data_IF_896198319055
#
_entry.id   IF_896198319055
#
_cell.length_a   1.000
_cell.length_b   1.000
_cell.length_c   1.000
_cell.angle_alpha   90.00
_cell.angle_beta   90.00
_cell.angle_gamma   90.00
#
_symmetry.space_group_name_H-M   'P 1'
#
loop_
_entity.id
_entity.type
_entity.pdbx_description
1 polymer ?
#
# COMPACT_ATOMS: atom_id res chain seq x y z
N UNK A 1 -13.36 -1.85 3.41
CA UNK A 1 -12.62 -1.11 2.71
C UNK A 1 -11.93 -2.10 1.27
N UNK A 2 -11.51 -1.41 0.17
CA UNK A 2 -11.44 -2.31 -1.52
C UNK A 2 -10.02 -1.62 -1.38
N UNK A 3 -9.14 -2.23 -1.43
CA UNK A 3 -7.83 -2.62 -1.99
C UNK A 3 -7.38 -3.28 -3.23
N UNK A 4 -7.10 -3.16 -4.12
CA UNK A 4 -6.48 -3.03 -5.26
C UNK A 4 -5.21 -2.96 -5.66
N UNK A 5 -4.40 -4.24 -6.16
CA UNK A 5 -3.40 -3.88 -7.28
C UNK A 5 -3.12 -4.96 -7.92
N UNK A 6 -3.99 -4.34 -9.52
CA UNK A 6 -3.87 -5.23 -10.75
C UNK A 6 -4.86 -6.43 -10.64
N UNK A 7 -5.19 -7.55 -10.80
CA UNK A 7 -5.86 -8.61 -10.89
C UNK A 7 -5.96 -8.88 -9.09
N UNK A 8 -5.34 -8.29 -8.21
CA UNK A 8 -5.09 -8.70 -6.50
C UNK A 8 -6.32 -7.99 -5.94
N UNK A 9 -7.12 -8.03 -5.58
CA UNK A 9 -8.22 -7.19 -4.93
C UNK A 9 -8.36 -7.58 -3.86
N UNK A 10 -8.21 -7.32 -2.58
CA UNK A 10 -8.46 -7.24 -0.86
C UNK A 10 -9.64 -6.38 -1.13
N UNK A 11 -11.13 -7.07 -0.83
CA UNK A 11 -12.05 -6.37 -0.21
C UNK A 11 -12.02 -6.70 1.06
N UNK A 12 -12.55 -6.29 2.28
CA UNK A 12 -13.00 -6.14 3.73
C UNK A 12 -14.36 -5.40 3.88
N UNK A 13 -14.96 -6.05 4.27
CA UNK A 13 -16.80 -5.99 4.38
C UNK A 13 -17.03 -6.22 5.78
N UNK A 14 -15.96 -5.81 7.07
CA UNK A 14 -16.70 -5.60 8.75
C UNK A 14 -16.67 -7.49 8.88
N UNK A 15 -15.94 -8.08 8.04
CA UNK A 15 -16.06 -9.30 8.22
C UNK A 15 -14.69 -9.76 8.85
N UNK A 16 -13.97 -11.52 9.43
CA UNK A 16 -12.74 -11.45 9.93
C UNK A 16 -11.89 -10.87 9.12
N UNK A 17 -10.13 -11.12 9.79
CA UNK A 17 -9.53 -10.14 8.94
C UNK A 17 -9.13 -11.11 7.90
N UNK A 18 -8.69 -10.48 6.77
CA UNK A 18 -8.48 -11.14 5.55
C UNK A 18 -7.14 -10.87 4.76
N UNK A 19 -5.95 -11.70 4.49
CA UNK A 19 -4.79 -12.01 3.66
C UNK A 19 -4.76 -12.22 2.80
N UNK A 20 -4.18 -11.33 1.76
CA UNK A 20 -3.61 -11.72 0.61
C UNK A 20 -2.21 -11.55 -0.09
N UNK A 21 -1.53 -11.98 -0.48
CA UNK A 21 -0.91 -12.54 -1.18
C UNK A 21 -0.53 -11.29 -2.29
N UNK A 22 0.49 -10.65 -2.28
CA UNK A 22 0.37 -9.33 -3.16
C UNK A 22 1.67 -9.90 -4.09
N UNK A 23 2.21 -9.88 -5.33
CA UNK A 23 3.87 -10.00 -5.92
C UNK A 23 3.82 -8.78 -6.91
N UNK A 24 5.16 -8.10 -6.46
CA UNK A 24 5.64 -7.26 -7.46
C UNK A 24 7.20 -7.29 -7.81
N UNK A 25 7.71 -7.46 -8.87
CA UNK A 25 7.01 -6.21 -9.75
C UNK A 25 5.81 -7.53 -10.56
N UNK A 26 4.69 -6.94 -11.09
CA UNK A 26 3.70 -7.83 -11.65
C UNK A 26 3.97 -8.22 -13.06
N UNK A 27 3.52 -9.45 -13.67
CA UNK A 27 4.42 -9.80 -14.73
C UNK A 27 3.49 -9.08 -15.72
N UNK A 28 2.67 -8.68 -15.37
CA UNK A 28 1.63 -7.65 -16.39
C UNK A 28 2.15 -6.44 -16.36
N UNK A 29 2.54 -6.17 -17.94
CA UNK A 29 3.19 -4.67 -18.59
C UNK A 29 2.20 -3.73 -18.05
N UNK A 30 1.53 -3.42 -17.05
CA UNK A 30 0.43 -2.22 -16.75
C UNK A 30 -0.31 -2.50 -15.31
N UNK A 31 0.81 -1.71 -14.05
CA UNK A 31 0.49 -1.91 -12.74
C UNK A 31 -0.46 -0.76 -12.60
N UNK A 32 -1.52 -0.85 -11.88
CA UNK A 32 -2.43 0.12 -11.18
C UNK A 32 -2.97 -0.41 -9.56
N UNK A 33 -3.09 0.70 -9.10
CA UNK A 33 -3.69 0.66 -7.24
C UNK A 33 -4.77 1.39 -7.64
N UNK A 34 -5.29 0.87 -6.98
CA UNK A 34 -6.94 1.23 -6.60
C UNK A 34 -7.27 1.13 -5.20
N UNK A 35 -7.49 2.16 -4.71
CA UNK A 35 -7.82 2.12 -2.77
C UNK A 35 -9.17 2.60 -2.22
N UNK A 36 -10.13 2.54 -2.03
CA UNK A 36 -11.27 2.75 -1.56
C UNK A 36 -11.30 2.59 -0.26
N UNK A 37 -12.27 3.47 0.32
CA UNK A 37 -12.95 3.35 1.47
C UNK A 37 -14.19 3.63 1.18
N UNK A 38 -14.62 2.57 2.34
CA UNK A 38 -16.81 2.85 2.44
C UNK A 38 -17.30 3.28 4.03
N UNK A 39 -18.44 4.30 4.14
CA UNK A 39 -19.01 4.08 5.16
C UNK A 39 -19.82 3.21 5.18
N UNK A 40 -20.54 2.95 6.43
CA UNK A 40 -21.07 1.73 6.95
C UNK A 40 -22.52 1.74 6.16
N UNK A 41 -22.93 2.67 5.38
CA UNK A 41 -23.98 3.14 4.42
C UNK A 41 -22.99 1.86 2.92
N UNK A 42 -21.94 1.83 2.81
CA UNK A 42 -21.78 1.15 1.40
C UNK A 42 -21.24 1.95 0.33
N UNK A 43 -21.50 3.65 0.77
CA UNK A 43 -20.81 4.68 0.09
C UNK A 43 -19.52 4.54 0.04
N UNK A 44 -19.01 5.44 -1.53
CA UNK A 44 -17.59 5.06 -1.60
C UNK A 44 -17.17 6.56 -0.45
N UNK A 45 -16.55 7.02 0.19
CA UNK A 45 -16.04 8.04 1.36
C UNK A 45 -14.48 8.43 0.36
N UNK A 46 -13.75 7.41 -0.30
CA UNK A 46 -12.93 7.50 -0.46
C UNK A 46 -12.06 6.95 -1.62
N UNK A 47 -11.49 7.67 -2.89
CA UNK A 47 -11.14 6.82 -3.69
C UNK A 47 -9.70 7.31 -4.13
N UNK A 48 -9.04 6.47 -4.36
CA UNK A 48 -7.59 7.01 -4.86
C UNK A 48 -7.29 6.46 -6.13
N UNK A 49 -6.31 6.43 -6.66
CA UNK A 49 -5.52 6.00 -8.32
C UNK A 49 -4.06 6.29 -8.52
N UNK A 50 -3.58 5.18 -8.76
CA UNK A 50 -2.41 5.41 -9.00
C UNK A 50 -2.16 4.49 -10.07
N UNK A 51 -2.06 4.93 -11.72
CA UNK A 51 -1.99 3.96 -12.65
C UNK A 51 -0.99 4.21 -13.68
N UNK A 52 -1.07 3.34 -14.25
CA UNK A 52 0.26 3.04 -15.44
C UNK A 52 1.98 3.23 -14.85
N UNK A 53 1.92 2.46 -13.84
CA UNK A 53 3.27 2.91 -13.20
C UNK A 53 3.57 1.44 -11.91
N UNK A 54 4.57 0.70 -12.56
CA UNK A 54 5.33 -0.32 -11.58
C UNK A 54 5.37 -0.19 -10.28
N UNK A 55 5.46 1.11 -9.80
CA UNK A 55 5.90 1.76 -8.90
C UNK A 55 5.00 2.06 -7.51
N UNK A 56 3.29 1.87 -8.29
CA UNK A 56 2.10 2.28 -7.53
C UNK A 56 2.30 1.87 -6.54
N UNK A 57 2.75 0.95 -5.74
CA UNK A 57 2.15 -0.10 -4.61
C UNK A 57 3.05 1.01 -4.05
N UNK A 58 4.53 1.18 -4.35
CA UNK A 58 5.65 1.79 -3.33
C UNK A 58 5.30 3.14 -3.44
N UNK A 59 4.45 3.73 -4.15
CA UNK A 59 4.30 5.49 -4.06
C UNK A 59 2.68 5.67 -3.50
N UNK A 60 2.24 4.32 -3.21
CA UNK A 60 1.06 4.24 -2.27
C UNK A 60 1.66 4.13 -0.61
N UNK A 61 2.24 3.00 -0.27
CA UNK A 61 3.26 3.31 1.12
C UNK A 61 3.93 4.46 1.33
N UNK A 62 4.55 5.21 0.29
CA UNK A 62 5.35 6.09 0.96
C UNK A 62 4.20 7.56 1.30
N UNK A 63 2.91 7.45 0.87
CA UNK A 63 2.25 8.54 0.86
C UNK A 63 1.39 8.28 2.33
N UNK A 64 1.75 7.04 2.88
CA UNK A 64 0.86 6.88 4.14
C UNK A 64 2.20 7.05 5.45
N UNK A 65 1.73 6.46 6.54
CA UNK A 65 1.74 6.86 7.79
C UNK A 65 2.56 5.13 8.05
N UNK A 66 3.44 4.95 7.61
CA UNK A 66 4.45 3.37 7.83
C UNK A 66 4.92 3.27 9.43
N UNK A 67 4.30 3.02 10.38
CA UNK A 67 4.92 2.32 11.32
C UNK A 67 5.25 0.70 12.09
N UNK A 68 6.69 0.84 12.32
CA UNK A 68 7.19 -0.19 12.43
C UNK A 68 6.11 -1.55 13.09
N UNK A 69 6.55 -2.55 13.31
CA UNK A 69 5.54 -3.50 14.57
C UNK A 69 6.74 -4.42 14.62
N UNK A 70 6.51 -4.80 15.87
CA UNK A 70 7.40 -6.59 16.24
C UNK A 70 7.33 -7.64 15.11
N UNK A 71 8.23 -8.06 15.02
CA UNK A 71 8.19 -9.80 14.30
C UNK A 71 8.11 -9.37 12.41
N UNK A 72 8.97 -7.81 11.91
CA UNK A 72 9.21 -7.50 10.73
C UNK A 72 8.38 -7.61 9.53
N UNK A 73 6.90 -7.33 10.60
CA UNK A 73 5.53 -6.43 10.30
C UNK A 73 5.42 -5.10 9.85
N UNK A 74 4.89 -4.36 9.11
CA UNK A 74 4.18 -2.64 8.72
C UNK A 74 3.18 -2.83 9.21
N UNK A 75 2.74 -1.51 9.47
CA UNK A 75 1.40 -1.31 9.74
C UNK A 75 1.01 0.50 8.94
N UNK A 76 0.54 0.26 8.20
CA UNK A 76 0.01 1.09 7.53
C UNK A 76 -1.00 1.72 7.78
N UNK A 77 -1.12 3.14 7.70
CA UNK A 77 -2.30 3.94 8.71
C UNK A 77 -2.58 5.05 7.26
N UNK A 78 -3.40 5.38 6.90
CA UNK A 78 -4.12 5.48 5.71
C UNK A 78 -5.24 6.67 6.85
N UNK A 79 -5.06 7.94 6.69
CA UNK A 79 -6.44 9.43 7.42
C UNK A 79 -5.92 10.07 6.16
N UNK A 80 -7.76 10.48 5.48
CA UNK A 80 -7.74 11.56 4.90
C UNK A 80 -9.41 12.11 4.98
N UNK A 81 -9.93 13.27 5.34
CA UNK A 81 -11.10 13.72 5.35
C UNK A 81 -11.46 13.11 6.53
N UNK A 82 -10.76 13.32 7.54
CA UNK A 82 -11.33 12.53 8.96
C UNK A 82 -11.82 11.27 8.72
N UNK A 83 -11.66 10.06 7.63
CA UNK A 83 -11.75 9.00 7.81
C UNK A 83 -10.50 8.12 8.09
N UNK A 84 -10.32 7.46 8.37
CA UNK A 84 -9.27 6.02 9.09
C UNK A 84 -9.27 4.83 8.46
N UNK A 85 -8.27 4.26 8.29
CA UNK A 85 -7.84 2.88 7.73
C UNK A 85 -6.34 2.35 7.89
N UNK A 86 -6.69 1.18 8.38
CA UNK A 86 -5.00 0.46 8.72
C UNK A 86 -5.32 -1.15 8.29
N UNK A 87 -3.93 -1.00 7.84
CA UNK A 87 -3.25 -2.76 6.77
C UNK A 87 -2.20 -3.00 7.70
N UNK A 88 -1.80 -4.58 7.53
CA UNK A 88 -0.81 -4.92 8.10
C UNK A 88 -0.07 -5.89 6.89
N UNK A 89 1.24 -5.32 6.88
CA UNK A 89 1.69 -6.25 5.46
C UNK A 89 3.28 -6.96 6.38
N UNK A 90 3.30 -8.11 5.74
CA UNK A 90 4.73 -8.80 6.15
C UNK A 90 5.27 -9.08 4.65
N UNK A 91 6.34 -9.68 4.90
CA UNK A 91 7.10 -10.20 4.05
C UNK A 91 8.45 -9.28 3.31
N UNK A 92 9.00 -9.57 1.98
CA UNK A 92 10.44 -9.09 1.88
C UNK A 92 10.01 -7.49 2.03
N UNK A 93 8.90 -7.00 1.33
CA UNK A 93 8.73 -5.50 1.02
C UNK A 93 9.33 -4.60 2.92
N UNK A 94 9.14 -5.73 3.80
CA UNK A 94 8.84 -4.79 5.34
C UNK A 94 10.30 -4.54 5.61
N UNK A 95 11.40 -5.16 5.21
CA UNK A 95 12.69 -4.88 5.87
C UNK A 95 13.07 -3.60 4.86
N UNK A 96 12.73 -3.16 3.66
CA UNK A 96 13.22 -1.64 2.78
C UNK A 96 12.70 -0.75 3.44
N UNK A 97 11.41 -1.08 3.75
CA UNK A 97 11.21 0.08 5.21
C UNK A 97 11.67 0.57 6.56
N UNK A 98 12.40 -0.95 6.95
CA UNK A 98 12.06 -0.79 8.37
C UNK A 98 13.90 -0.78 8.61
N UNK A 99 14.33 -0.46 7.58
CA UNK A 99 15.80 -0.20 7.50
C UNK A 99 16.43 1.28 6.66
N UNK A 100 15.35 2.19 6.78
CA UNK A 100 16.06 3.45 6.58
C UNK A 100 15.99 3.80 5.12
N UNK A 101 15.10 3.20 4.30
CA UNK A 101 15.27 3.60 2.96
C UNK A 101 15.93 2.83 2.13
N UNK A 102 16.01 1.63 1.71
CA UNK A 102 17.27 0.72 1.03
C UNK A 102 17.55 1.53 -0.43
N UNK A 103 16.59 2.08 -0.72
CA UNK A 103 17.47 3.04 -1.99
C UNK A 103 17.90 4.46 -1.84
N UNK A 104 18.78 4.92 -1.14
CA UNK A 104 19.19 6.47 -1.22
C UNK A 104 20.17 6.54 -2.58
N UNK A 105 19.77 7.09 -3.09
CA UNK A 105 20.65 7.68 -4.40
C UNK A 105 20.87 8.98 -4.42
N UNK A 106 22.35 8.76 -4.02
CA UNK A 106 23.02 10.50 -4.78
C UNK A 106 23.94 10.34 -5.74
N UNK A 107 23.36 11.22 -6.58
CA UNK A 107 24.54 11.43 -7.72
C UNK A 107 25.71 12.52 -7.93
N UNK A 108 26.61 11.75 -7.87
CA UNK A 108 28.02 12.17 -7.98
C UNK A 108 27.61 13.59 -8.27
N UNK A 109 28.33 14.51 -7.63
CA UNK A 109 28.39 16.36 -7.44
C UNK A 109 29.08 16.16 -8.56
N UNK A 110 30.52 16.03 -9.57
CA UNK A 110 30.91 16.35 -10.61
C UNK A 110 31.48 14.64 -11.82
N UNK A 111 31.55 14.99 -12.91
CA UNK A 111 32.19 13.60 -13.80
C UNK A 111 33.89 14.17 -13.78
#
# INVERSE_FOLDING_TARGET
SEFSYDSNILLYEHGPIISKRISWPNIKNISNLKFKLFDLSNKIVIEEYIGNDEWAIFKFLDKNHLSKVENLTLDINYSKYGYESSYRIDGSIVPLYLRSNGLKFSLPSCL
#
